data_IF_474314870807
#
_entry.id   IF_474314870807
#
_cell.length_a   1.000
_cell.length_b   1.000
_cell.length_c   1.000
_cell.angle_alpha   90.00
_cell.angle_beta   90.00
_cell.angle_gamma   90.00
#
_symmetry.space_group_name_H-M   'P 1'
#
loop_
_entity.id
_entity.type
_entity.pdbx_description
1 polymer ?
#
# COMPACT_ATOMS: atom_id res chain seq x y z
N UNK A 1 18.18 -6.03 -21.73
CA UNK A 1 16.80 -4.90 -20.94
C UNK A 1 16.03 -5.83 -20.15
N UNK A 2 16.33 -5.18 -18.86
CA UNK A 2 14.89 -5.37 -18.03
C UNK A 2 14.39 -5.00 -17.02
N UNK A 3 14.77 -3.06 -17.41
CA UNK A 3 14.47 -1.72 -16.08
C UNK A 3 13.43 -1.52 -16.27
N UNK A 4 12.65 -2.15 -17.70
CA UNK A 4 11.22 -1.08 -18.00
C UNK A 4 10.30 -2.49 -17.36
N UNK A 5 10.42 -3.30 -17.13
CA UNK A 5 9.07 -4.39 -16.87
C UNK A 5 9.13 -3.98 -15.31
N UNK A 6 10.66 -3.80 -14.69
CA UNK A 6 10.69 -3.44 -12.95
C UNK A 6 9.75 -2.11 -12.75
N UNK A 7 10.16 -0.75 -13.56
CA UNK A 7 9.41 -0.06 -12.82
C UNK A 7 7.72 0.28 -13.28
N UNK A 8 7.63 0.22 -14.62
CA UNK A 8 6.10 -0.40 -14.72
C UNK A 8 5.64 -1.03 -13.10
N UNK A 9 5.81 -1.71 -12.56
CA UNK A 9 5.24 -2.79 -11.63
C UNK A 9 5.52 -1.77 -10.17
N UNK A 10 6.14 -1.40 -9.87
CA UNK A 10 6.02 -0.13 -8.76
C UNK A 10 5.32 0.83 -8.97
N UNK A 11 5.22 1.58 -9.98
CA UNK A 11 4.40 2.94 -10.27
C UNK A 11 2.58 2.12 -10.40
N UNK A 12 2.32 0.68 -10.52
CA UNK A 12 1.25 0.52 -10.50
C UNK A 12 0.83 0.18 -9.34
N UNK A 13 1.62 -0.39 -8.06
CA UNK A 13 1.47 -0.86 -7.33
C UNK A 13 1.18 0.49 -6.06
N UNK A 14 2.08 1.61 -6.24
CA UNK A 14 1.70 2.74 -5.82
C UNK A 14 0.42 3.41 -6.05
N UNK A 15 -0.03 3.63 -6.88
CA UNK A 15 -1.22 3.97 -7.97
C UNK A 15 -2.10 3.39 -7.17
N UNK A 16 -1.82 1.39 -7.00
CA UNK A 16 -3.10 0.93 -6.15
C UNK A 16 -3.30 1.64 -4.46
N UNK A 17 -2.16 1.76 -3.75
CA UNK A 17 -2.06 2.43 -3.04
C UNK A 17 -2.85 3.61 -2.88
N UNK A 18 -2.28 4.41 -3.41
CA UNK A 18 -2.86 5.88 -3.71
C UNK A 18 -4.35 6.16 -3.72
N UNK A 19 -4.84 4.89 -4.42
CA UNK A 19 -6.48 4.93 -4.81
C UNK A 19 -7.41 4.09 -3.93
N UNK A 20 -6.43 3.01 -2.79
CA UNK A 20 -6.96 3.15 -1.60
C UNK A 20 -7.54 3.46 -0.70
N UNK A 21 -5.78 4.87 -0.13
CA UNK A 21 -6.41 5.49 0.40
C UNK A 21 -7.70 6.31 0.09
N UNK A 22 -7.13 7.39 -1.44
CA UNK A 22 -8.14 8.21 -1.70
C UNK A 22 -9.86 7.80 -2.25
N UNK A 23 -10.03 6.20 -1.48
CA UNK A 23 -10.98 5.77 -1.44
C UNK A 23 -11.65 5.49 0.02
N UNK A 24 -10.91 5.34 0.64
CA UNK A 24 -10.96 5.39 2.10
C UNK A 24 -11.71 7.30 2.91
N UNK A 25 -10.83 8.07 2.27
CA UNK A 25 -11.12 9.59 2.20
C UNK A 25 -12.49 9.90 1.72
N UNK A 26 -13.41 9.39 0.86
CA UNK A 26 -14.51 10.13 0.19
C UNK A 26 -13.76 10.32 -1.44
N UNK A 27 -12.75 10.81 -2.20
CA UNK A 27 -12.33 11.17 -3.00
C UNK A 27 -12.66 11.19 -4.37
N UNK A 28 -12.63 9.13 -4.03
CA UNK A 28 -13.36 8.41 -5.36
C UNK A 28 -14.25 7.32 -5.34
N UNK A 29 -14.35 6.79 -5.99
CA UNK A 29 -15.73 5.71 -6.23
C UNK A 29 -14.58 4.30 -6.06
N UNK A 30 -15.47 3.37 -5.46
CA UNK A 30 -15.21 1.88 -5.14
C UNK A 30 -14.57 1.54 -6.90
N UNK A 31 -15.87 1.49 -7.77
CA UNK A 31 -15.13 0.87 -8.97
C UNK A 31 -13.81 1.83 -9.21
N UNK A 32 -13.39 2.77 -9.24
CA UNK A 32 -11.57 3.68 -9.55
C UNK A 32 -10.77 2.93 -8.51
N UNK A 33 -11.03 3.11 -7.51
CA UNK A 33 -9.95 2.26 -6.34
C UNK A 33 -9.97 0.63 -7.15
N UNK A 34 -11.11 0.00 -7.16
CA UNK A 34 -10.74 -1.38 -7.94
C UNK A 34 -9.85 -2.01 -8.97
N UNK A 35 -10.32 -0.62 -9.93
CA UNK A 35 -9.70 -0.89 -11.61
C UNK A 35 -7.99 -0.42 -11.39
N UNK A 36 -7.50 -0.18 -10.16
CA UNK A 36 -6.46 0.83 -9.91
C UNK A 36 -5.75 -0.89 -9.27
N UNK A 37 -6.50 -1.08 -8.48
CA UNK A 37 -5.59 -2.17 -7.48
C UNK A 37 -6.10 -3.40 -8.89
N UNK A 38 -6.42 -3.90 -9.42
CA UNK A 38 -6.80 -5.11 -10.56
C UNK A 38 -5.83 -4.71 -11.44
N UNK A 39 -5.13 -3.30 -12.13
CA UNK A 39 -4.06 -2.98 -12.81
C UNK A 39 -2.84 -3.66 -11.94
N UNK A 40 -2.77 -3.18 -11.01
CA UNK A 40 -1.55 -3.57 -10.38
C UNK A 40 -1.28 -5.37 -9.90
N UNK A 41 -2.78 -5.58 -9.51
CA UNK A 41 -2.90 -7.93 -9.65
C UNK A 41 -1.99 -7.94 -10.79
N UNK A 42 -2.54 -7.67 -11.84
CA UNK A 42 -2.22 -8.15 -12.68
C UNK A 42 -1.18 -8.70 -13.75
N UNK A 43 -0.23 -7.66 -13.11
CA UNK A 43 1.20 -7.37 -12.97
C UNK A 43 1.83 -8.26 -12.04
N UNK A 44 1.85 -8.54 -11.44
CA UNK A 44 1.92 -9.19 -9.68
C UNK A 44 0.73 -10.95 -9.95
N UNK A 45 1.85 -11.64 -11.27
CA UNK A 45 1.17 -13.22 -11.63
C UNK A 45 1.14 -14.15 -10.39
N UNK A 46 1.69 -13.78 -8.99
CA UNK A 46 1.58 -14.91 -8.27
C UNK A 46 0.77 -14.72 -7.23
N UNK A 47 0.05 -15.61 -6.24
CA UNK A 47 -0.28 -15.10 -4.69
C UNK A 47 0.63 -14.17 -3.69
N UNK A 48 1.42 -14.57 -3.84
CA UNK A 48 2.48 -13.75 -3.19
C UNK A 48 2.61 -12.63 -3.33
N UNK A 49 3.00 -11.81 -4.59
CA UNK A 49 2.36 -10.62 -5.19
C UNK A 49 1.53 -9.96 -4.93
N UNK A 50 0.18 -10.71 -4.96
CA UNK A 50 -1.59 -10.24 -4.34
C UNK A 50 -1.11 -9.75 -2.63
N UNK A 51 -1.06 -10.75 -1.90
CA UNK A 51 -0.78 -10.72 -0.63
C UNK A 51 0.02 -9.22 -0.39
N UNK A 52 1.37 -8.94 -1.06
CA UNK A 52 2.43 -8.24 -0.57
C UNK A 52 1.10 -6.45 -0.93
N UNK A 53 0.49 -6.57 -1.76
CA UNK A 53 -0.19 -5.16 -2.30
C UNK A 53 -1.24 -5.22 -1.53
N UNK A 54 -2.02 -6.16 -1.01
CA UNK A 54 -2.96 -6.29 0.14
C UNK A 54 -2.31 -5.68 1.09
N UNK A 55 -1.57 -6.14 2.11
CA UNK A 55 -0.65 -5.92 3.06
C UNK A 55 -0.42 -4.61 3.38
N UNK A 56 0.18 -3.99 2.22
CA UNK A 56 0.55 -2.85 2.12
C UNK A 56 -0.50 -1.62 2.34
N UNK A 57 -1.40 -2.03 1.13
CA UNK A 57 -2.75 -1.10 1.39
C UNK A 57 -3.36 -1.04 2.73
N UNK A 58 -3.32 -2.42 3.37
CA UNK A 58 -3.93 -2.17 4.60
C UNK A 58 -3.59 -1.45 5.86
N UNK A 59 -1.96 -2.04 6.09
CA UNK A 59 -0.66 -1.33 7.06
C UNK A 59 -1.54 0.17 6.83
N UNK A 60 -1.27 0.92 5.28
CA UNK A 60 -1.52 2.57 5.20
C UNK A 60 -2.89 2.97 5.51
N UNK A 61 -4.03 2.21 5.15
CA UNK A 61 -5.43 1.89 5.85
C UNK A 61 -5.28 2.32 7.94
N UNK A 62 -4.66 1.50 8.26
CA UNK A 62 -4.53 0.85 9.38
C UNK A 62 -3.86 2.46 9.88
N UNK A 63 -3.11 2.33 9.97
CA UNK A 63 -2.22 3.83 9.88
C UNK A 63 -2.68 5.29 10.17
N UNK A 64 -3.63 5.48 8.65
CA UNK A 64 -4.18 6.96 8.71
C UNK A 64 -5.68 6.65 9.48
N UNK A 65 -6.06 5.75 9.73
CA UNK A 65 -7.12 5.50 10.99
C UNK A 65 -6.53 5.74 12.59
N UNK A 66 -5.78 5.67 12.61
CA UNK A 66 -4.91 5.86 14.02
C UNK A 66 -4.76 7.49 14.47
N UNK A 67 -4.96 7.97 16.02
CA UNK A 67 -5.01 9.30 16.14
C UNK A 67 -3.66 9.42 16.64
N UNK A 68 -2.85 10.66 16.99
CA UNK A 68 -1.94 11.06 17.03
C UNK A 68 -1.27 10.09 18.73
N UNK A 69 -1.39 9.76 19.12
CA UNK A 69 -0.93 9.23 20.38
C UNK A 69 -0.55 7.49 19.56
N UNK A 70 -1.82 6.80 19.11
CA UNK A 70 -1.24 5.79 18.55
C UNK A 70 -0.41 5.84 17.65
N UNK A 71 -0.33 6.66 16.88
CA UNK A 71 0.94 7.04 15.68
C UNK A 71 2.26 6.77 16.50
N UNK A 72 2.57 8.07 17.71
CA UNK A 72 3.29 8.27 18.77
C UNK A 72 4.21 6.64 19.06
N UNK A 73 2.73 6.28 19.37
CA UNK A 73 3.34 4.83 19.80
C UNK A 73 3.61 3.84 18.82
N UNK A 74 3.17 3.49 18.09
CA UNK A 74 3.90 2.64 17.09
C UNK A 74 5.37 3.59 16.26
N UNK A 75 5.17 4.75 16.32
CA UNK A 75 6.90 5.25 15.47
C UNK A 75 7.80 4.78 16.65
N UNK A 76 7.21 4.54 18.11
CA UNK A 76 8.54 4.16 19.11
C UNK A 76 8.69 2.48 19.21
N UNK A 77 7.69 1.86 19.15
CA UNK A 77 8.17 0.46 18.72
C UNK A 77 8.90 0.63 17.95
N UNK A 78 8.69 1.04 16.37
CA UNK A 78 9.54 1.02 15.15
C UNK A 78 10.81 1.73 15.06
N UNK A 79 10.84 2.71 15.94
CA UNK A 79 12.33 2.80 15.89
C UNK A 79 13.24 2.19 17.11
N UNK A 80 12.46 1.36 17.83
CA UNK A 80 13.10 0.80 19.21
C UNK A 80 13.62 -0.62 18.04
N UNK A 81 12.82 -0.61 17.33
CA UNK A 81 13.00 -1.93 16.42
C UNK A 81 14.38 -1.51 15.80
N UNK A 82 14.64 -0.52 15.15
CA UNK A 82 15.60 0.19 13.97
C UNK A 82 16.78 0.06 15.24
N UNK A 83 16.59 0.04 16.13
CA UNK A 83 18.17 0.02 16.85
C UNK A 83 18.58 -0.80 17.04
N UNK A 84 18.11 -2.26 17.21
CA UNK A 84 17.95 -3.19 17.61
C UNK A 84 18.79 -4.21 16.80
N UNK A 85 18.95 -3.58 15.27
CA UNK A 85 19.89 -4.62 14.51
C UNK A 85 20.94 -3.31 13.61
#
# INVERSE_FOLDING_TARGET
>A
MKATATINQVELEQKAIDSMISYEKGFITYSEMEKAVSDALRYYGSREGHRRIVLKGWIIKTIYALDSVQLKDLDRITLEYLNEY
#
